data_IF_769216825038
#
_entry.id   IF_769216825038
#
_cell.length_a   1.000
_cell.length_b   1.000
_cell.length_c   1.000
_cell.angle_alpha   90.00
_cell.angle_beta   90.00
_cell.angle_gamma   90.00
#
_symmetry.space_group_name_H-M   'P 1'
#
loop_
_entity.id
_entity.type
_entity.pdbx_description
1 polymer ?
#
# COMPACT_ATOMS: atom_id res chain seq x y z
N UNK A 1 50.33 -5.11 36.43
CA UNK A 1 49.54 -5.72 36.55
C UNK A 1 48.16 -5.22 35.25
N UNK A 2 48.55 -5.99 34.68
CA UNK A 2 47.58 -6.45 33.02
C UNK A 2 46.21 -6.82 33.30
N UNK A 3 45.84 -5.46 32.55
CA UNK A 3 44.19 -5.64 32.17
C UNK A 3 44.12 -5.92 30.57
N UNK A 4 43.88 -7.62 30.59
CA UNK A 4 43.76 -7.74 29.61
C UNK A 4 42.81 -7.48 28.56
N UNK A 5 43.08 -7.28 27.76
CA UNK A 5 42.22 -6.96 26.56
C UNK A 5 41.62 -8.14 25.75
N UNK A 6 40.40 -8.17 25.62
CA UNK A 6 39.78 -9.69 24.69
C UNK A 6 38.24 -8.78 24.60
N UNK A 7 38.08 -8.33 23.56
CA UNK A 7 37.28 -8.10 23.06
C UNK A 7 36.28 -9.40 22.95
N UNK A 8 34.84 -9.38 23.30
CA UNK A 8 34.03 -11.11 22.99
C UNK A 8 34.23 -11.22 21.26
N UNK A 9 35.05 -11.85 20.93
CA UNK A 9 34.82 -12.31 19.52
C UNK A 9 33.83 -12.69 18.74
N UNK A 10 32.91 -11.41 17.95
CA UNK A 10 31.88 -11.53 17.46
C UNK A 10 32.08 -12.21 16.05
N UNK A 11 32.30 -13.49 16.02
CA UNK A 11 31.98 -14.31 14.32
C UNK A 11 30.36 -14.84 13.80
N UNK A 12 29.61 -13.76 14.78
CA UNK A 12 28.42 -13.96 14.32
C UNK A 12 27.58 -13.26 13.46
N UNK A 13 28.19 -11.71 13.77
CA UNK A 13 27.17 -10.91 12.91
C UNK A 13 27.40 -10.95 11.25
N UNK A 14 28.72 -11.45 10.59
CA UNK A 14 28.81 -11.84 9.77
C UNK A 14 27.79 -12.81 8.95
N UNK A 15 27.59 -13.68 9.91
CA UNK A 15 27.14 -15.41 9.71
C UNK A 15 25.10 -14.44 9.56
N UNK A 16 24.85 -13.79 10.21
CA UNK A 16 23.41 -13.44 10.27
C UNK A 16 23.13 -12.63 9.22
N UNK A 17 23.94 -11.75 8.46
CA UNK A 17 23.59 -10.99 7.27
C UNK A 17 24.06 -11.84 5.73
N UNK A 18 24.23 -13.02 6.13
CA UNK A 18 24.42 -13.65 5.14
C UNK A 18 23.59 -14.76 4.39
N UNK A 19 21.96 -15.01 5.31
CA UNK A 19 20.59 -15.61 5.21
C UNK A 19 19.84 -14.70 4.51
N UNK A 20 20.35 -13.84 4.19
CA UNK A 20 19.93 -12.82 3.27
C UNK A 20 20.15 -13.00 1.82
N UNK A 21 20.88 -13.49 1.24
CA UNK A 21 21.07 -13.75 0.02
C UNK A 21 19.77 -14.72 -0.44
N UNK A 22 19.01 -15.08 -1.06
CA UNK A 22 18.13 -15.66 -1.92
C UNK A 22 19.09 -16.84 -2.69
N UNK A 23 19.32 -18.31 -1.66
CA UNK A 23 19.83 -18.96 -2.18
C UNK A 23 18.83 -19.57 -2.73
N UNK A 24 18.78 -19.63 -4.67
CA UNK A 24 18.18 -20.24 -4.97
C UNK A 24 17.90 -21.68 -5.39
N UNK A 25 16.88 -22.05 -4.00
CA UNK A 25 16.67 -23.12 -3.77
C UNK A 25 14.90 -23.82 -3.50
N UNK A 26 14.36 -24.94 -3.63
CA UNK A 26 13.47 -25.22 -3.59
C UNK A 26 12.63 -24.84 -2.40
N UNK A 27 13.33 -24.97 -0.75
CA UNK A 27 12.98 -24.70 -0.20
C UNK A 27 12.76 -22.50 0.40
N UNK A 28 13.07 -22.45 -0.85
CA UNK A 28 12.79 -20.85 -0.18
C UNK A 28 11.83 -20.29 -1.10
N UNK A 29 12.18 -21.03 -2.79
CA UNK A 29 10.23 -21.10 -3.63
C UNK A 29 9.21 -21.29 -2.70
N UNK A 30 9.34 -22.65 -1.81
CA UNK A 30 7.78 -22.89 -1.33
C UNK A 30 7.93 -21.92 0.25
N UNK A 31 8.77 -21.06 0.27
CA UNK A 31 8.35 -20.34 1.46
C UNK A 31 7.91 -18.99 0.84
N UNK A 32 8.31 -18.45 0.12
CA UNK A 32 7.89 -17.25 -1.16
C UNK A 32 6.63 -17.64 -1.37
N UNK A 33 5.93 -18.45 -1.86
CA UNK A 33 4.75 -19.06 -2.35
C UNK A 33 3.84 -19.19 -1.60
N UNK A 34 4.22 -19.78 -0.47
CA UNK A 34 3.52 -19.57 0.91
C UNK A 34 2.85 -18.70 1.20
N UNK A 35 4.25 -17.90 1.88
CA UNK A 35 4.24 -16.47 2.09
C UNK A 35 3.14 -15.55 1.54
N UNK A 36 3.63 -15.41 0.03
CA UNK A 36 2.26 -14.97 -1.01
C UNK A 36 0.96 -15.50 -0.92
N UNK A 37 0.64 -17.09 -0.65
CA UNK A 37 -0.72 -16.94 -0.45
C UNK A 37 -0.89 -16.76 0.48
N UNK A 38 -0.80 -16.50 1.79
CA UNK A 38 -1.10 -16.06 2.92
C UNK A 38 -1.52 -14.61 2.96
N UNK A 39 -0.68 -13.56 2.50
CA UNK A 39 -0.57 -12.67 2.26
C UNK A 39 -2.42 -12.49 1.23
N UNK A 40 -2.26 -13.02 0.17
CA UNK A 40 -3.49 -13.21 -0.68
C UNK A 40 -4.76 -13.08 -0.19
N UNK A 41 -4.66 -14.27 0.72
CA UNK A 41 -5.99 -14.72 1.61
C UNK A 41 -6.44 -13.47 2.76
N UNK A 42 -5.59 -12.39 3.15
CA UNK A 42 -5.83 -11.24 4.02
C UNK A 42 -6.40 -10.20 2.80
N UNK A 43 -5.57 -10.05 1.62
CA UNK A 43 -5.68 -8.92 0.76
C UNK A 43 -7.27 -9.07 -0.05
N UNK A 44 -7.10 -10.05 -0.42
CA UNK A 44 -8.58 -10.70 -1.16
C UNK A 44 -9.96 -9.84 -0.43
N UNK A 45 -10.10 -9.88 0.84
CA UNK A 45 -11.18 -9.11 1.60
C UNK A 45 -11.61 -7.68 1.44
N UNK A 46 -9.92 -7.25 1.98
CA UNK A 46 -9.51 -5.60 2.31
C UNK A 46 -9.72 -5.31 1.03
N UNK A 47 -9.00 -5.90 -0.09
CA UNK A 47 -9.01 -5.04 -1.71
C UNK A 47 -11.12 -5.13 -2.54
N UNK A 48 -11.52 -5.77 -1.54
CA UNK A 48 -13.45 -5.56 -1.82
C UNK A 48 -13.88 -4.68 -1.10
N UNK A 49 -13.61 -4.64 0.17
CA UNK A 49 -14.24 -3.45 1.17
C UNK A 49 -13.48 -2.52 0.77
N UNK A 50 -12.90 -1.93 0.11
CA UNK A 50 -11.39 -0.93 0.28
C UNK A 50 -12.40 -0.26 -1.06
N UNK A 51 -12.50 -1.04 -2.08
CA UNK A 51 -12.91 -1.00 -3.44
C UNK A 51 -14.66 -0.37 -3.41
N UNK A 52 -15.29 -1.60 -2.13
CA UNK A 52 -16.76 -1.00 -2.07
C UNK A 52 -16.83 0.39 -1.52
N UNK A 53 -16.09 0.91 -1.07
CA UNK A 53 -15.70 2.06 0.23
C UNK A 53 -15.68 3.01 -0.64
N UNK A 54 -14.57 3.01 -1.92
CA UNK A 54 -14.31 4.04 -2.70
C UNK A 54 -15.57 4.47 -3.51
N UNK A 55 -16.61 3.65 -4.25
CA UNK A 55 -17.58 3.64 -4.42
C UNK A 55 -18.94 3.98 -4.17
N UNK A 56 -18.84 3.83 -2.42
CA UNK A 56 -19.79 4.27 -1.90
C UNK A 56 -20.19 5.70 -1.94
N UNK A 57 -20.42 6.76 -2.37
CA UNK A 57 -20.97 7.74 -2.40
C UNK A 57 -21.53 8.04 -4.04
N UNK A 58 -21.76 7.24 -4.83
CA UNK A 58 -21.89 6.81 -6.09
C UNK A 58 -23.16 5.85 -5.89
N UNK A 59 -23.65 5.09 -5.00
CA UNK A 59 -25.28 4.55 -4.89
C UNK A 59 -24.35 2.95 -4.47
N UNK A 60 -25.94 2.20 -4.00
CA UNK A 60 -25.49 0.41 -3.67
C UNK A 60 -25.24 -0.08 -5.10
N UNK A 61 -25.83 0.19 -6.44
CA UNK A 61 -25.93 -0.03 -7.45
C UNK A 61 -24.29 -0.44 -8.01
N UNK A 62 -23.60 0.71 -7.61
CA UNK A 62 -21.79 1.01 -8.13
C UNK A 62 -21.06 0.20 -7.27
N UNK A 63 -21.90 -0.85 -6.34
CA UNK A 63 -20.73 -1.62 -5.24
C UNK A 63 -20.02 -2.84 -5.89
N UNK A 64 -20.66 -3.50 -6.88
CA UNK A 64 -20.13 -4.40 -7.58
C UNK A 64 -18.87 -3.95 -8.85
N UNK A 65 -19.22 -3.16 -9.10
CA UNK A 65 -18.21 -2.23 -10.12
C UNK A 65 -16.77 -1.98 -8.94
N UNK A 66 -17.20 -0.76 -7.93
CA UNK A 66 -15.91 -0.95 -7.16
C UNK A 66 -15.53 -2.34 -6.66
N UNK A 67 -16.29 -3.13 -6.13
CA UNK A 67 -15.05 -4.44 -5.65
C UNK A 67 -14.17 -5.29 -7.22
N UNK A 68 -14.58 -4.58 -8.28
CA UNK A 68 -14.12 -5.12 -9.19
C UNK A 68 -12.73 -4.15 -9.77
N UNK A 69 -13.15 -3.03 -9.39
CA UNK A 69 -12.55 -1.64 -9.37
C UNK A 69 -10.92 -1.71 -8.00
N UNK A 70 -11.13 -2.30 -6.91
CA UNK A 70 -10.34 -2.99 -6.25
C UNK A 70 -9.28 -4.06 -5.99
N UNK A 71 -10.29 -4.94 -6.72
CA UNK A 71 -9.31 -6.14 -7.56
C UNK A 71 -8.56 -5.98 -8.40
N UNK A 72 -9.11 -5.15 -9.44
CA UNK A 72 -7.82 -4.69 -10.31
C UNK A 72 -7.00 -4.47 -9.84
N UNK A 73 -7.00 -3.13 -9.13
CA UNK A 73 -6.25 -2.34 -8.59
C UNK A 73 -4.83 -2.84 -8.12
N UNK A 74 -5.50 -4.13 -6.95
CA UNK A 74 -4.72 -5.20 -6.01
C UNK A 74 -3.82 -5.73 -7.12
N UNK A 75 -4.71 -6.25 -8.12
CA UNK A 75 -3.27 -7.53 -9.24
C UNK A 75 -2.44 -6.07 -10.08
N UNK A 76 -3.35 -5.14 -10.80
CA UNK A 76 -2.08 -4.62 -11.08
C UNK A 76 -1.21 -3.30 -10.39
N UNK A 77 -1.47 -3.24 -9.04
CA UNK A 77 -0.74 -2.47 -8.08
C UNK A 77 0.50 -3.70 -7.78
N UNK A 78 -0.48 -4.89 -7.00
CA UNK A 78 0.72 -5.64 -7.02
C UNK A 78 1.90 -6.26 -7.88
N UNK A 79 1.54 -6.16 -9.20
CA UNK A 79 2.89 -6.66 -10.39
C UNK A 79 3.98 -5.50 -10.54
N UNK A 80 3.08 -4.40 -11.11
CA UNK A 80 3.67 -2.99 -10.83
C UNK A 80 4.87 -3.04 -9.91
N UNK A 81 4.57 -3.27 -8.25
CA UNK A 81 5.35 -3.34 -7.09
C UNK A 81 6.25 -4.58 -7.34
N UNK A 82 5.93 -5.73 -7.91
CA UNK A 82 6.67 -6.33 -8.23
C UNK A 82 8.09 -6.40 -8.96
N UNK A 83 8.13 -5.88 -10.37
CA UNK A 83 8.80 -5.14 -10.64
C UNK A 83 9.53 -4.37 -10.23
N UNK A 84 9.33 -3.29 -9.97
CA UNK A 84 9.52 -2.09 -9.47
C UNK A 84 10.57 -1.95 -8.08
N UNK A 85 10.12 -2.86 -7.20
CA UNK A 85 10.51 -2.88 -6.03
C UNK A 85 12.10 -3.92 -5.45
N UNK A 86 12.71 -3.45 -5.16
CA UNK A 86 13.95 -4.04 -4.39
C UNK A 86 14.23 -4.96 -3.33
N UNK A 87 13.01 -4.34 -2.40
CA UNK A 87 12.87 -4.68 -1.06
C UNK A 87 11.99 -5.94 -0.17
N UNK A 88 12.38 -6.79 0.08
CA UNK A 88 11.46 -8.10 0.15
C UNK A 88 10.20 -8.51 0.95
N UNK A 89 9.77 -7.40 1.66
CA UNK A 89 8.31 -7.62 2.42
C UNK A 89 7.39 -6.84 2.62
N UNK A 90 7.40 -5.77 1.43
CA UNK A 90 6.38 -4.58 1.57
C UNK A 90 5.41 -4.74 0.27
N UNK A 91 4.04 -4.99 0.65
CA UNK A 91 3.04 -5.63 0.07
C UNK A 91 2.31 -4.20 -0.59
N UNK A 92 2.18 -3.93 -1.83
CA UNK A 92 0.89 -2.69 -2.33
C UNK A 92 0.03 -3.37 -2.56
N UNK A 93 -1.28 -2.85 -1.24
CA UNK A 93 -2.45 -3.23 -1.64
C UNK A 93 -3.84 -2.02 -1.21
N UNK A 94 -4.66 -1.87 -1.81
CA UNK A 94 -5.43 -0.64 -1.47
C UNK A 94 -5.95 -0.72 0.05
N UNK A 95 -5.36 0.63 0.26
CA UNK A 95 -5.95 0.44 2.36
C UNK A 95 -6.96 1.69 2.63
N UNK A 96 -7.84 1.16 3.86
CA UNK A 96 -8.92 2.03 4.04
C UNK A 96 -8.45 3.58 3.62
N UNK A 97 -7.59 4.19 4.62
CA UNK A 97 -7.61 5.61 4.39
C UNK A 97 -7.47 6.30 2.83
N UNK A 98 -6.83 5.78 1.89
CA UNK A 98 -6.71 5.73 0.50
C UNK A 98 -8.19 6.08 -0.19
N UNK A 99 -9.38 4.60 0.27
CA UNK A 99 -10.35 4.49 -0.09
C UNK A 99 -10.78 5.62 0.27
N UNK A 100 -11.07 6.06 1.43
CA UNK A 100 -12.14 7.01 2.31
C UNK A 100 -11.80 8.38 1.08
N UNK A 101 -10.36 8.38 1.13
CA UNK A 101 -10.27 9.79 0.69
C UNK A 101 -10.53 9.82 -0.82
N UNK A 102 -10.77 8.77 -1.63
CA UNK A 102 -11.35 8.73 -2.91
C UNK A 102 -12.81 9.17 -2.64
N UNK A 103 -13.36 8.37 -1.74
CA UNK A 103 -15.07 8.38 -1.38
C UNK A 103 -15.24 9.59 -1.41
N UNK A 104 -14.63 10.50 -0.44
CA UNK A 104 -14.76 11.78 -0.16
C UNK A 104 -14.71 12.33 -1.15
N UNK A 105 -14.08 12.25 -2.11
CA UNK A 105 -13.51 13.26 -3.30
C UNK A 105 -14.75 12.46 -4.03
N UNK A 106 -15.30 11.54 -4.56
CA UNK A 106 -16.32 11.13 -5.16
C UNK A 106 -17.83 11.84 -4.85
N UNK A 107 -18.02 12.07 -3.29
CA UNK A 107 -19.24 12.58 -2.81
C UNK A 107 -18.92 14.14 -2.82
N UNK A 108 -18.06 14.94 -2.89
CA UNK A 108 -17.60 16.38 -3.71
C UNK A 108 -18.36 16.49 -4.57
N UNK A 109 -17.71 15.12 -5.19
CA UNK A 109 -18.32 15.70 -6.83
C UNK A 109 -19.40 15.35 -7.27
N UNK A 110 -20.05 14.26 -6.94
CA UNK A 110 -21.88 14.07 -6.90
C UNK A 110 -22.48 15.38 -6.34
N UNK A 111 -21.90 16.06 -5.02
CA UNK A 111 -22.57 17.47 -4.95
C UNK A 111 -22.46 18.73 -5.57
N UNK A 112 -21.04 18.65 -6.52
CA UNK A 112 -20.94 19.72 -7.67
C UNK A 112 -21.76 19.52 -9.00
N UNK A 113 -22.30 18.37 -9.10
CA UNK A 113 -22.25 18.11 -10.73
C UNK A 113 -23.53 17.63 -10.49
N UNK A 114 -24.96 18.10 -9.44
CA UNK A 114 -26.01 17.92 -9.53
C UNK A 114 -26.61 16.42 -9.49
N UNK A 115 -25.27 15.49 -8.70
CA UNK A 115 -25.40 13.72 -8.29
C UNK A 115 -25.44 12.88 -9.94
N UNK A 116 -25.02 13.87 -10.89
CA UNK A 116 -24.95 12.64 -12.10
C UNK A 116 -23.41 11.87 -11.74
N UNK A 117 -23.51 10.52 -11.62
CA UNK A 117 -22.74 9.40 -11.29
C UNK A 117 -22.07 9.23 -12.78
N UNK A 118 -22.16 9.55 -14.13
CA UNK A 118 -21.31 8.87 -14.72
C UNK A 118 -20.06 10.51 -15.11
N UNK A 119 -20.56 11.60 -14.72
CA UNK A 119 -19.19 12.19 -14.68
C UNK A 119 -18.19 12.29 -13.91
N UNK A 120 -18.84 11.48 -12.51
CA UNK A 120 -17.78 11.40 -11.49
C UNK A 120 -17.12 9.97 -11.74
N UNK A 121 -17.76 9.02 -12.23
CA UNK A 121 -17.00 7.78 -12.92
C UNK A 121 -15.86 8.32 -13.97
N UNK A 122 -15.87 9.42 -14.50
CA UNK A 122 -15.29 9.47 -15.51
C UNK A 122 -14.08 10.42 -15.03
N UNK A 123 -14.65 10.65 -13.70
CA UNK A 123 -13.03 11.92 -13.08
C UNK A 123 -12.60 10.88 -12.46
N UNK A 124 -12.93 9.98 -12.13
CA UNK A 124 -11.70 9.60 -11.08
C UNK A 124 -10.87 8.66 -11.50
N UNK A 125 -10.38 7.86 -12.80
CA UNK A 125 -9.23 8.06 -13.80
C UNK A 125 -8.40 9.23 -13.45
N UNK A 126 -8.68 10.25 -13.71
CA UNK A 126 -7.89 11.93 -14.31
C UNK A 126 -7.53 12.20 -12.54
N UNK A 127 -8.52 12.06 -11.82
CA UNK A 127 -7.92 12.49 -10.13
C UNK A 127 -6.72 11.66 -9.82
N UNK A 128 -6.73 9.78 -10.44
CA UNK A 128 -6.00 8.75 -9.81
C UNK A 128 -4.70 8.78 -10.97
N UNK A 129 -4.34 9.75 -11.95
CA UNK A 129 -3.29 10.03 -13.14
C UNK A 129 -2.47 11.57 -11.91
N UNK A 130 -3.48 12.69 -12.00
CA UNK A 130 -3.56 13.32 -11.32
C UNK A 130 -2.12 13.23 -9.45
N UNK A 131 -3.35 12.10 -8.75
CA UNK A 131 -2.57 11.67 -7.73
C UNK A 131 -0.67 10.74 -8.30
N UNK A 132 -0.99 9.84 -9.17
CA UNK A 132 0.32 8.97 -9.45
C UNK A 132 1.24 10.42 -10.57
N UNK A 133 0.74 11.14 -10.70
CA UNK A 133 1.94 12.69 -11.29
C UNK A 133 2.22 13.15 -10.14
N UNK A 134 1.67 13.57 -8.82
CA UNK A 134 2.41 14.50 -7.85
C UNK A 134 3.01 13.58 -7.02
N UNK A 135 2.76 12.01 -6.83
CA UNK A 135 3.34 10.87 -6.00
C UNK A 135 5.18 11.11 -6.63
N UNK A 136 5.03 10.45 -8.18
CA UNK A 136 6.42 10.37 -8.90
C UNK A 136 7.21 11.95 -8.77
N UNK A 137 6.46 13.18 -8.51
CA UNK A 137 6.82 14.27 -8.35
C UNK A 137 7.76 14.82 -7.06
N UNK A 138 6.61 13.68 -6.05
CA UNK A 138 7.28 13.76 -4.38
C UNK A 138 8.61 12.61 -4.21
N UNK A 139 8.02 11.66 -5.03
CA UNK A 139 9.77 10.52 -4.99
C UNK A 139 10.54 10.92 -5.40
N UNK A 140 10.36 11.73 -6.71
CA UNK A 140 12.32 12.02 -6.82
C UNK A 140 12.51 13.60 -5.87
N UNK A 141 11.57 14.55 -5.75
CA UNK A 141 11.98 15.75 -4.95
C UNK A 141 12.84 15.70 -3.36
N UNK A 142 12.38 14.36 -3.24
CA UNK A 142 13.49 14.08 -1.64
C UNK A 142 12.47 14.68 -0.79
N UNK A 143 10.86 14.85 -1.28
CA UNK A 143 10.01 15.59 0.35
C UNK A 143 9.45 13.93 1.19
N UNK A 144 9.61 12.89 0.34
CA UNK A 144 9.30 11.50 1.19
C UNK A 144 10.23 11.45 2.77
N UNK A 145 11.64 12.12 2.62
CA UNK A 145 12.67 12.46 3.74
C UNK A 145 11.92 13.12 4.53
N UNK A 146 10.80 14.08 4.45
CA UNK A 146 10.39 15.16 5.60
C UNK A 146 9.42 14.08 5.97
N UNK A 147 8.39 13.67 5.34
CA UNK A 147 6.92 12.91 6.02
C UNK A 147 7.38 11.82 7.43
N UNK A 148 8.83 11.39 7.24
CA UNK A 148 8.80 10.51 8.14
C UNK A 148 9.24 11.35 9.67
N UNK A 149 8.98 13.01 9.67
CA UNK A 149 9.06 13.70 10.88
C UNK A 149 7.64 13.45 11.27
N UNK A 150 6.70 12.99 10.97
CA UNK A 150 5.28 13.37 11.49
C UNK A 150 4.55 12.23 12.58
N UNK A 151 4.45 14.01 14.02
CA UNK A 151 4.40 12.65 15.72
C UNK A 151 3.66 11.61 15.26
N UNK A 152 3.78 10.77 16.35
CA UNK A 152 2.95 9.88 16.59
C UNK A 152 1.20 10.33 16.88
N UNK A 153 1.08 10.82 17.95
CA UNK A 153 -0.39 11.22 17.93
C UNK A 153 -1.03 11.79 17.21
N UNK A 154 -0.38 12.47 15.69
CA UNK A 154 -1.12 13.37 14.64
C UNK A 154 -1.44 11.53 13.91
N UNK A 155 -0.43 10.75 13.68
CA UNK A 155 -1.15 9.32 12.95
C UNK A 155 -1.66 8.65 13.42
N UNK A 156 -1.78 8.18 14.95
CA UNK A 156 -2.76 7.40 15.80
C UNK A 156 -4.28 8.50 15.73
N UNK A 157 -4.58 9.29 15.68
CA UNK A 157 -5.51 10.23 16.05
C UNK A 157 -6.56 10.22 14.75
N UNK A 158 -5.36 10.73 13.55
CA UNK A 158 -6.14 10.22 12.06
C UNK A 158 -6.55 8.70 11.85
N UNK A 159 -5.91 7.83 12.34
CA UNK A 159 -6.06 6.46 11.63
C UNK A 159 -7.14 5.99 12.72
N UNK A 160 -7.59 6.03 14.08
CA UNK A 160 -8.68 6.33 15.31
C UNK A 160 -9.72 6.92 14.48
N UNK A 161 -9.57 8.06 13.79
CA UNK A 161 -11.22 8.80 13.46
C UNK A 161 -11.25 8.14 12.11
N UNK A 162 -10.88 7.33 11.04
CA UNK A 162 -11.33 6.55 9.99
C UNK A 162 -12.07 5.11 10.31
N UNK A 163 -11.18 4.57 11.31
CA UNK A 163 -12.02 3.06 11.71
C UNK A 163 -13.42 3.20 12.54
#
# INVERSE_FOLDING_TARGET
MALNGTAPDSPDLAAATRSFLPAGGWADLAREVGAGLTVACVALPICISSGVLAYSPLGPEYAAQGALAGLTCAVFGGIVAAILRTSSFVTNIPTNPISFLHASFGAALMGAWSGDPALVLAAYPVFVLLVAFWQIVFGISGLSRVIKFTPYPVLGGFVTGLG
#
